data_IF_427939337322
#
_entry.id   IF_427939337322
#
_cell.length_a   1.000
_cell.length_b   1.000
_cell.length_c   1.000
_cell.angle_alpha   90.00
_cell.angle_beta   90.00
_cell.angle_gamma   90.00
#
_symmetry.space_group_name_H-M   'P 1'
#
loop_
_entity.id
_entity.type
_entity.pdbx_description
1 polymer ?
#
# COMPACT_ATOMS: atom_id res chain seq x y z
N UNK A 1 -16.69 21.77 -10.69
CA UNK A 1 -17.07 21.18 -9.38
C UNK A 1 -16.02 21.26 -8.80
N UNK A 2 -15.68 21.14 -7.68
CA UNK A 2 -14.31 21.48 -6.92
C UNK A 2 -13.96 19.91 -6.25
N UNK A 3 -13.30 18.91 -5.97
CA UNK A 3 -12.72 18.11 -5.33
C UNK A 3 -12.05 18.46 -4.31
N UNK A 4 -11.78 18.31 -3.00
CA UNK A 4 -10.37 18.45 -2.07
C UNK A 4 -9.77 16.64 -1.88
N UNK A 5 -8.62 16.82 -2.05
CA UNK A 5 -7.82 15.32 -1.53
C UNK A 5 -7.10 15.49 -0.35
N UNK A 6 -7.33 14.89 0.85
CA UNK A 6 -6.70 14.91 1.99
C UNK A 6 -5.56 13.93 1.60
N UNK A 7 -4.56 13.93 2.08
CA UNK A 7 -3.01 12.84 2.09
C UNK A 7 -1.94 13.68 3.00
N UNK A 8 -1.61 13.09 3.89
CA UNK A 8 -0.38 13.68 5.04
C UNK A 8 0.87 13.93 3.78
N UNK A 9 1.20 13.45 3.16
CA UNK A 9 2.72 14.07 2.45
C UNK A 9 2.52 12.96 0.89
N UNK A 10 3.03 13.70 -0.07
CA UNK A 10 3.14 12.70 -1.20
C UNK A 10 4.37 12.65 -1.77
N UNK A 11 5.51 13.18 -0.89
CA UNK A 11 7.03 12.45 -0.63
C UNK A 11 7.68 11.56 -0.37
N UNK A 12 6.47 10.39 0.38
CA UNK A 12 7.06 9.14 0.65
C UNK A 12 7.37 7.69 0.08
N UNK A 13 7.06 8.13 -1.32
CA UNK A 13 7.13 7.33 -2.08
C UNK A 13 6.63 5.85 -1.80
N UNK A 14 5.56 5.43 -1.54
CA UNK A 14 5.01 4.53 -1.14
C UNK A 14 3.78 4.19 -2.00
N UNK A 15 2.91 2.69 -1.40
CA UNK A 15 1.56 2.57 -2.15
C UNK A 15 0.11 4.04 -2.06
N UNK A 16 0.47 4.40 -0.53
CA UNK A 16 -0.28 5.42 -0.16
C UNK A 16 -0.39 6.43 -1.40
N UNK A 17 0.90 7.12 -0.93
CA UNK A 17 1.19 8.36 -2.49
C UNK A 17 0.55 7.96 -3.40
N UNK A 18 1.81 6.72 -4.23
CA UNK A 18 0.63 6.37 -5.42
C UNK A 18 -0.85 5.95 -5.74
N UNK A 19 -1.51 5.68 -4.76
CA UNK A 19 -2.80 5.72 -4.90
C UNK A 19 -3.47 7.49 -5.01
N UNK A 20 -2.71 8.38 -4.45
CA UNK A 20 -2.95 9.67 -4.39
C UNK A 20 -2.65 10.16 -5.96
N UNK A 21 -1.88 10.05 -5.97
CA UNK A 21 -1.28 10.72 -7.61
C UNK A 21 -2.21 9.86 -8.87
N UNK A 22 -2.55 8.69 -8.66
CA UNK A 22 -3.80 7.77 -9.10
C UNK A 22 -5.23 8.52 -8.91
N UNK A 23 -5.72 9.46 -7.85
CA UNK A 23 -7.08 9.71 -7.54
C UNK A 23 -6.83 10.79 -8.03
N UNK A 24 -5.84 11.73 -7.69
CA UNK A 24 -5.66 13.10 -8.67
C UNK A 24 -6.16 13.26 -9.73
N UNK A 25 -5.62 12.10 -10.64
CA UNK A 25 -5.62 12.43 -11.90
C UNK A 25 -6.86 11.61 -12.27
N UNK A 26 -7.58 10.68 -11.81
CA UNK A 26 -9.03 10.10 -12.22
C UNK A 26 -9.95 11.19 -12.22
N UNK A 27 -9.36 11.77 -10.94
CA UNK A 27 -10.70 13.57 -10.73
C UNK A 27 -10.78 14.42 -11.94
N UNK A 28 -9.26 14.64 -12.32
CA UNK A 28 -8.83 15.77 -13.12
C UNK A 28 -9.35 15.67 -14.53
N UNK A 29 -8.89 13.87 -14.88
CA UNK A 29 -9.34 13.61 -16.38
C UNK A 29 -10.81 13.91 -16.47
N UNK A 30 -12.04 14.10 -15.28
CA UNK A 30 -13.51 14.30 -15.57
C UNK A 30 -13.71 15.53 -15.69
N UNK A 31 -12.78 16.10 -15.71
CA UNK A 31 -12.64 18.19 -15.89
C UNK A 31 -13.57 18.58 -14.61
N UNK A 32 -12.98 17.95 -12.87
CA UNK A 32 -12.95 18.50 -12.34
C UNK A 32 -12.06 18.96 -11.41
N UNK A 33 -12.00 20.57 -10.83
CA UNK A 33 -10.92 20.98 -10.61
C UNK A 33 -10.17 20.64 -9.00
N UNK A 34 -9.37 20.07 -8.78
CA UNK A 34 -9.03 19.43 -7.75
C UNK A 34 -7.59 20.03 -7.13
N UNK A 35 -8.38 20.48 -5.13
CA UNK A 35 -7.22 20.72 -4.84
C UNK A 35 -7.04 20.34 -3.54
N UNK A 36 -5.53 19.74 -3.12
CA UNK A 36 -4.93 18.92 -2.16
C UNK A 36 -4.58 19.51 -1.21
N UNK A 37 -4.98 19.40 -0.03
CA UNK A 37 -4.73 19.29 1.55
C UNK A 37 -3.46 18.41 2.01
N UNK A 38 -2.90 18.49 2.47
CA UNK A 38 -1.35 18.30 2.92
C UNK A 38 -0.74 18.73 4.29
N UNK A 39 -0.01 17.79 4.94
CA UNK A 39 1.18 18.49 5.83
C UNK A 39 2.58 18.95 5.21
N UNK A 40 2.71 18.60 4.13
CA UNK A 40 4.11 19.06 3.46
C UNK A 40 3.86 18.61 2.08
N UNK A 41 4.50 20.40 1.63
CA UNK A 41 4.38 20.63 0.65
C UNK A 41 4.85 19.18 -0.59
N UNK A 42 3.91 18.87 -1.89
CA UNK A 42 5.04 18.44 -2.81
C UNK A 42 6.33 18.48 -3.17
N UNK A 43 7.17 17.66 -3.51
CA UNK A 43 8.06 17.95 -4.61
C UNK A 43 7.80 17.16 -5.87
N UNK A 44 7.09 17.74 -6.65
CA UNK A 44 7.07 17.30 -7.50
C UNK A 44 7.57 16.39 -8.69
N UNK A 45 9.09 16.84 -8.71
CA UNK A 45 10.43 16.37 -9.39
C UNK A 45 10.16 14.70 -8.97
N UNK A 46 10.29 14.54 -7.38
CA UNK A 46 10.43 13.77 -6.21
C UNK A 46 9.26 12.74 -7.19
N UNK A 47 8.16 13.14 -7.34
CA UNK A 47 6.86 12.23 -7.53
C UNK A 47 6.71 11.56 -9.27
N UNK A 48 7.58 13.05 -9.97
CA UNK A 48 7.67 11.84 -11.27
C UNK A 48 8.72 11.04 -11.36
N UNK A 49 9.53 11.14 -10.51
CA UNK A 49 10.57 10.40 -10.22
C UNK A 49 10.07 8.98 -9.97
N UNK A 50 8.93 8.99 -8.80
CA UNK A 50 8.84 7.52 -7.85
C UNK A 50 7.69 6.90 -9.01
N UNK A 51 6.75 7.64 -9.82
CA UNK A 51 5.83 7.63 -10.26
C UNK A 51 5.68 7.51 -12.20
N UNK A 52 6.35 8.20 -12.86
CA UNK A 52 6.84 8.66 -14.15
C UNK A 52 5.88 9.33 -14.58
N UNK A 53 5.12 10.45 -13.56
CA UNK A 53 3.85 11.48 -13.66
C UNK A 53 3.81 12.33 -12.93
N UNK A 54 3.25 13.48 -13.78
CA UNK A 54 2.92 15.17 -12.76
C UNK A 54 1.64 14.38 -12.87
N UNK A 55 1.77 15.98 -11.48
CA UNK A 55 0.48 16.41 -11.20
C UNK A 55 -0.05 17.63 -11.09
N UNK A 56 1.07 18.62 -11.61
CA UNK A 56 1.45 19.85 -11.34
C UNK A 56 0.38 20.39 -11.77
N UNK A 57 0.02 20.02 -13.71
CA UNK A 57 -1.68 20.19 -14.32
C UNK A 57 -2.50 20.03 -13.55
N UNK A 58 -2.78 18.84 -12.81
CA UNK A 58 -3.92 18.49 -12.40
C UNK A 58 -4.49 18.97 -10.90
N UNK A 59 -3.32 19.87 -10.42
CA UNK A 59 -3.56 20.52 -9.23
C UNK A 59 -3.89 21.75 -9.54
N UNK A 60 -5.16 22.35 -8.74
CA UNK A 60 -5.61 23.94 -8.79
C UNK A 60 -5.34 24.95 -7.84
N UNK A 61 -4.99 24.18 -6.31
CA UNK A 61 -4.86 24.48 -5.13
C UNK A 61 -3.94 23.29 -4.65
N UNK A 62 -3.03 23.90 -3.84
CA UNK A 62 -2.49 23.23 -2.68
C UNK A 62 -2.25 23.86 -1.14
N UNK A 63 -2.75 23.26 -0.51
CA UNK A 63 -3.16 23.68 1.24
C UNK A 63 -2.09 22.80 1.99
N UNK A 64 -0.90 23.30 2.39
CA UNK A 64 -0.27 22.73 3.63
C UNK A 64 -0.97 23.45 4.94
N UNK A 65 -1.03 22.27 5.53
CA UNK A 65 -1.70 22.64 6.57
C UNK A 65 -1.02 21.86 7.63
N UNK A 66 -1.10 22.83 9.50
CA UNK A 66 -0.38 22.37 10.33
C UNK A 66 -1.51 20.96 10.96
N UNK A 67 -0.30 20.58 11.51
CA UNK A 67 -0.94 18.99 12.64
C UNK A 67 -2.08 19.43 13.76
N UNK A 68 -1.81 21.04 14.07
CA UNK A 68 -2.81 21.92 15.25
C UNK A 68 -3.70 22.32 13.85
N UNK A 69 -3.70 22.53 12.89
CA UNK A 69 -5.37 23.15 12.49
C UNK A 69 -6.11 22.13 12.35
N UNK A 70 -7.85 22.26 12.71
CA UNK A 70 -8.42 21.45 12.01
C UNK A 70 -8.89 21.68 10.71
N UNK A 71 -8.57 20.50 9.78
CA UNK A 71 -9.30 20.44 8.54
C UNK A 71 -10.38 21.14 8.38
N UNK A 72 -11.05 21.77 7.80
CA UNK A 72 -12.34 22.08 7.32
C UNK A 72 -12.24 22.20 5.84
N UNK A 73 -13.10 21.46 5.41
CA UNK A 73 -13.10 21.29 3.55
C UNK A 73 -13.92 22.94 3.37
N UNK A 74 -13.29 23.89 2.95
CA UNK A 74 -14.01 24.88 2.63
C UNK A 74 -14.74 24.99 1.18
N UNK A 75 -15.93 25.07 0.41
CA UNK A 75 -16.44 25.54 -0.43
C UNK A 75 -15.99 24.22 -1.66
N UNK A 76 -16.12 22.53 -1.04
CA UNK A 76 -15.51 21.64 -2.18
C UNK A 76 -16.91 20.77 -2.19
N UNK A 77 -17.39 20.48 -3.13
CA UNK A 77 -17.89 19.33 -4.10
C UNK A 77 -18.63 17.98 -3.07
N UNK A 78 -17.04 17.39 -3.09
CA UNK A 78 -16.58 16.07 -2.83
C UNK A 78 -15.01 16.32 -1.83
N UNK A 79 -15.06 15.42 -0.88
CA UNK A 79 -13.63 15.43 -0.47
C UNK A 79 -13.69 13.96 -0.31
N UNK A 80 -12.17 13.71 -0.60
CA UNK A 80 -11.48 11.90 -1.01
C UNK A 80 -10.35 12.28 0.15
N UNK A 81 -10.23 11.41 0.99
CA UNK A 81 -9.20 11.11 1.87
C UNK A 81 -8.57 9.77 1.22
N UNK A 82 -7.37 9.81 1.36
CA UNK A 82 -6.25 9.17 0.80
C UNK A 82 -5.45 8.30 1.24
N UNK A 83 -5.56 9.04 2.57
CA UNK A 83 -3.91 8.80 3.43
C UNK A 83 -4.58 7.50 4.12
N UNK A 84 -5.61 7.34 4.59
CA UNK A 84 -6.13 5.71 5.04
C UNK A 84 -6.02 5.57 6.36
N UNK A 85 -5.13 6.26 7.49
CA UNK A 85 -5.54 5.64 8.72
C UNK A 85 -5.77 6.90 9.61
N UNK A 86 -6.05 6.78 11.18
CA UNK A 86 -6.44 7.63 12.04
C UNK A 86 -5.20 8.92 12.07
N UNK A 87 -5.36 9.89 11.95
CA UNK A 87 -4.72 11.23 11.83
C UNK A 87 -5.30 12.43 12.67
N UNK A 88 -4.39 12.92 13.74
CA UNK A 88 -4.49 13.76 14.09
C UNK A 88 -5.31 15.07 14.26
N UNK A 89 -5.43 15.37 12.73
CA UNK A 89 -6.45 16.40 12.20
C UNK A 89 -7.69 16.15 11.90
N UNK A 90 -8.13 14.67 11.56
CA UNK A 90 -9.57 14.13 11.31
C UNK A 90 -10.55 14.63 12.53
N UNK A 91 -10.26 15.76 13.06
CA UNK A 91 -11.35 15.77 14.44
C UNK A 91 -12.04 16.69 13.66
N UNK A 92 -12.53 16.65 12.89
CA UNK A 92 -13.27 17.78 11.85
C UNK A 92 -14.22 16.71 11.42
N UNK A 93 -15.33 18.01 11.06
CA UNK A 93 -16.94 17.82 10.25
C UNK A 93 -16.80 17.14 8.66
N UNK A 94 -16.56 15.91 8.87
CA UNK A 94 -16.95 15.06 7.03
C UNK A 94 -18.87 14.87 7.34
N UNK A 95 -19.05 16.21 7.99
CA UNK A 95 -20.50 15.87 7.77
C UNK A 95 -20.75 15.85 6.45
N UNK A 96 -20.45 16.18 5.81
CA UNK A 96 -20.30 16.52 4.05
C UNK A 96 -20.92 14.86 3.08
N UNK A 97 -22.07 15.14 2.72
CA UNK A 97 -23.27 14.37 1.90
C UNK A 97 -21.87 13.46 0.55
N UNK A 98 -20.68 13.69 0.13
CA UNK A 98 -19.84 13.30 -0.96
C UNK A 98 -18.56 13.42 -0.22
N UNK A 99 -18.52 12.19 0.42
CA UNK A 99 -17.28 12.11 1.33
C UNK A 99 -16.81 10.60 0.63
N UNK A 100 -15.17 10.33 0.39
CA UNK A 100 -14.83 9.17 0.04
C UNK A 100 -13.58 9.14 1.22
N UNK A 101 -13.82 8.05 1.86
CA UNK A 101 -12.18 7.71 2.39
C UNK A 101 -11.55 5.98 2.20
N UNK A 102 -10.74 6.42 1.73
CA UNK A 102 -9.92 5.30 1.20
C UNK A 102 -9.05 4.52 2.89
N UNK A 103 -9.56 3.45 3.06
CA UNK A 103 -8.30 3.13 4.43
C UNK A 103 -7.93 1.72 3.94
N UNK A 104 -6.28 1.82 3.78
CA UNK A 104 -5.52 1.24 3.27
C UNK A 104 -5.54 -0.66 4.40
N UNK A 105 -5.56 -0.16 5.21
CA UNK A 105 -5.60 -0.67 6.76
C UNK A 105 -5.81 -0.39 8.03
N UNK A 106 -6.05 -0.97 9.01
CA UNK A 106 -6.63 -0.42 10.71
C UNK A 106 -4.97 -0.14 11.24
N UNK A 107 -3.96 0.38 10.81
CA UNK A 107 -2.72 -0.36 11.37
C UNK A 107 -2.58 0.04 13.00
N UNK A 108 -3.42 1.21 13.29
CA UNK A 108 -3.01 1.35 14.73
C UNK A 108 -3.90 0.93 15.29
N UNK A 109 -5.11 0.85 15.04
CA UNK A 109 -6.27 0.23 16.22
C UNK A 109 -5.64 -1.01 16.01
N UNK A 110 -5.45 -2.40 14.88
CA UNK A 110 -4.85 -3.50 15.11
C UNK A 110 -3.67 -3.31 16.20
N UNK A 111 -2.41 -2.95 16.30
CA UNK A 111 -1.33 -2.71 16.89
C UNK A 111 -1.91 -2.65 18.61
N UNK A 112 -3.21 -1.43 18.39
CA UNK A 112 -3.18 -1.34 19.72
C UNK A 112 -4.71 -2.02 20.28
N UNK A 113 -5.14 -2.42 19.36
CA UNK A 113 -6.12 -4.15 20.32
C UNK A 113 -5.65 -5.14 20.30
N UNK A 114 -4.41 -5.45 19.22
CA UNK A 114 -4.05 -6.93 19.43
C UNK A 114 -2.85 -6.88 21.19
N UNK A 115 -2.91 -5.76 21.26
CA UNK A 115 -1.39 -5.48 22.36
C UNK A 115 0.26 -5.93 21.60
N UNK A 116 0.31 -5.85 20.64
CA UNK A 116 1.53 -6.20 19.87
C UNK A 116 2.55 -5.00 20.38
N UNK A 117 3.58 -5.26 21.07
CA UNK A 117 4.98 -4.56 21.26
C UNK A 117 5.53 -3.68 20.54
N UNK A 118 5.07 -3.82 19.33
CA UNK A 118 5.92 -2.91 17.98
C UNK A 118 5.16 -1.51 18.11
N UNK A 119 3.52 -1.61 18.60
CA UNK A 119 2.42 -0.76 18.67
C UNK A 119 3.23 0.70 18.95
N UNK A 120 4.53 1.01 19.15
CA UNK A 120 5.22 2.07 19.29
C UNK A 120 5.29 2.78 17.58
N UNK A 121 5.57 2.21 16.83
CA UNK A 121 4.74 2.63 15.58
C UNK A 121 3.81 3.27 15.42
N UNK A 122 2.83 2.47 16.08
CA UNK A 122 1.57 3.51 15.31
C UNK A 122 1.42 4.80 16.31
N UNK A 123 2.01 4.60 17.47
CA UNK A 123 2.22 5.83 18.60
C UNK A 123 2.97 6.62 18.11
N UNK A 124 4.05 6.96 17.40
CA UNK A 124 4.49 7.41 16.62
C UNK A 124 3.91 8.45 15.51
N UNK A 125 3.50 7.71 14.79
CA UNK A 125 2.70 8.01 13.39
C UNK A 125 1.58 8.65 13.81
N UNK A 126 0.98 8.65 15.05
CA UNK A 126 -0.32 9.60 16.04
C UNK A 126 0.74 10.51 16.48
N UNK A 127 1.93 11.05 16.63
CA UNK A 127 2.33 11.44 17.30
C UNK A 127 2.31 12.00 18.99
N UNK A 128 2.05 10.70 19.43
CA UNK A 128 1.64 10.36 20.87
C UNK A 128 3.04 9.88 21.47
N UNK A 129 4.35 9.66 21.30
CA UNK A 129 5.47 9.65 21.93
C UNK A 129 5.80 10.61 22.61
N UNK A 130 6.13 10.21 23.92
CA UNK A 130 6.89 11.22 25.00
C UNK A 130 4.99 11.83 25.89
N UNK A 131 4.10 11.21 25.36
CA UNK A 131 3.23 11.81 26.40
C UNK A 131 2.46 10.03 27.21
N UNK A 132 2.41 10.69 28.83
CA UNK A 132 2.11 9.75 29.34
C UNK A 132 0.75 8.31 29.44
N UNK A 133 1.07 7.34 29.22
CA UNK A 133 -0.41 6.14 28.75
C UNK A 133 -1.62 6.42 29.12
N UNK A 134 -1.89 7.35 30.11
CA UNK A 134 -3.13 7.53 30.39
C UNK A 134 -3.56 8.63 29.35
N UNK A 135 -2.71 9.91 28.93
CA UNK A 135 -2.94 11.18 27.78
C UNK A 135 -2.96 10.13 26.74
N UNK A 136 -2.13 9.29 26.27
CA UNK A 136 -2.05 8.39 25.25
C UNK A 136 -3.47 7.52 24.62
N UNK A 137 -4.00 6.78 25.67
CA UNK A 137 -5.23 6.34 25.84
C UNK A 137 -6.64 7.26 25.35
N UNK A 138 -6.40 8.18 26.03
CA UNK A 138 -7.50 9.49 25.85
C UNK A 138 -7.35 9.83 24.50
N UNK A 139 -6.40 10.57 24.07
CA UNK A 139 -5.94 11.17 22.60
C UNK A 139 -6.54 9.44 21.52
N UNK A 140 -6.05 8.39 21.61
CA UNK A 140 -5.96 7.65 21.28
C UNK A 140 -7.64 7.20 20.71
N UNK A 141 -8.48 7.35 21.73
CA UNK A 141 -10.23 7.07 21.57
C UNK A 141 -11.05 8.14 21.09
N UNK A 142 -9.93 9.48 21.29
CA UNK A 142 -10.59 10.47 21.00
C UNK A 142 -10.58 10.44 19.24
N UNK A 143 -9.63 10.12 19.03
CA UNK A 143 -8.95 9.85 17.39
C UNK A 143 -9.50 9.19 16.66
N UNK A 144 -9.63 7.76 17.43
CA UNK A 144 -10.31 7.00 16.85
C UNK A 144 -12.05 6.90 16.61
N UNK A 145 -12.56 7.19 17.66
CA UNK A 145 -14.08 8.20 17.55
C UNK A 145 -14.35 9.20 16.57
N UNK A 146 -13.48 10.47 16.25
CA UNK A 146 -13.69 11.21 15.39
C UNK A 146 -13.00 10.34 13.90
N UNK A 147 -12.53 9.35 13.55
CA UNK A 147 -12.05 9.21 12.50
C UNK A 147 -13.30 7.69 12.01
N UNK A 148 -14.33 6.65 13.25
CA UNK A 148 -15.39 6.20 12.71
C UNK A 148 -16.35 7.13 12.36
N UNK A 149 -16.76 8.02 13.19
CA UNK A 149 -17.78 9.06 12.33
C UNK A 149 -17.19 9.84 11.06
N UNK A 150 -15.80 10.02 10.67
CA UNK A 150 -15.92 10.22 9.55
C UNK A 150 -16.28 9.23 8.36
N UNK A 151 -15.95 8.01 8.76
CA UNK A 151 -15.97 6.65 7.62
C UNK A 151 -17.63 6.55 8.18
N UNK A 152 -18.38 6.45 8.47
CA UNK A 152 -19.67 6.32 8.98
C UNK A 152 -20.40 7.15 8.05
N UNK A 153 -20.04 8.32 7.78
CA UNK A 153 -20.51 9.73 6.87
C UNK A 153 -20.10 10.07 5.56
N UNK A 154 -19.19 8.71 5.01
CA UNK A 154 -18.19 8.41 3.68
C UNK A 154 -18.72 7.36 3.33
N UNK A 155 -18.12 7.34 2.05
CA UNK A 155 -17.98 5.92 1.15
C UNK A 155 -16.70 5.10 1.49
N UNK A 156 -16.57 4.07 2.17
CA UNK A 156 -15.56 3.63 2.71
C UNK A 156 -15.00 2.56 1.78
N UNK A 157 -13.80 2.80 0.74
CA UNK A 157 -12.89 1.99 0.35
C UNK A 157 -11.92 1.21 0.48
N UNK A 158 -11.18 0.35 0.52
CA UNK A 158 -10.26 -0.44 0.90
C UNK A 158 -9.81 -1.28 -0.13
N UNK A 159 -8.71 -1.62 -0.05
CA UNK A 159 -7.55 -2.16 -0.73
C UNK A 159 -7.78 -4.17 -1.17
N UNK A 160 -8.36 -4.76 -0.24
CA UNK A 160 -8.83 -6.40 -0.32
C UNK A 160 -9.66 -6.46 0.54
N UNK A 161 -10.27 -7.93 0.26
CA UNK A 161 -11.49 -8.32 1.49
C UNK A 161 -10.37 -8.68 2.67
N UNK A 162 -9.53 -8.72 3.40
CA UNK A 162 -8.48 -9.10 4.30
C UNK A 162 -8.79 -7.76 5.03
N UNK A 163 -8.07 -6.18 4.18
CA UNK A 163 -8.63 -5.26 4.88
C UNK A 163 -9.69 -4.88 5.24
N UNK A 164 -10.86 -5.16 4.28
CA UNK A 164 -12.50 -4.98 4.82
C UNK A 164 -12.88 -5.83 5.89
N UNK A 165 -12.18 -6.83 5.74
CA UNK A 165 -12.53 -7.64 7.56
C UNK A 165 -11.81 -7.33 8.68
N UNK A 166 -10.60 -6.76 8.67
CA UNK A 166 -9.86 -6.10 9.39
C UNK A 166 -10.45 -4.33 9.79
N UNK A 167 -11.00 -3.62 8.86
CA UNK A 167 -11.56 -2.49 8.90
C UNK A 167 -13.52 -2.79 9.37
N UNK A 168 -14.36 -3.71 9.21
CA UNK A 168 -15.52 -4.07 10.21
C UNK A 168 -15.50 -4.29 11.36
N UNK A 169 -13.84 -5.34 12.03
CA UNK A 169 -13.47 -6.06 12.79
C UNK A 169 -13.19 -4.28 14.01
N UNK A 170 -12.21 -3.64 13.48
CA UNK A 170 -12.01 -2.48 14.18
C UNK A 170 -12.90 -1.60 14.13
N UNK A 171 -13.73 -1.03 13.37
CA UNK A 171 -14.68 0.32 13.44
C UNK A 171 -16.13 0.07 13.14
N UNK A 172 -16.01 -1.47 13.09
CA UNK A 172 -18.00 -1.54 12.57
C UNK A 172 -18.33 -1.42 11.33
N UNK A 173 -17.40 -0.79 10.38
CA UNK A 173 -17.73 -0.21 9.06
C UNK A 173 -17.44 -0.66 8.36
N UNK A 174 -18.43 -1.40 7.31
CA UNK A 174 -18.13 -2.28 5.50
C UNK A 174 -17.63 -1.02 4.83
N UNK A 175 -16.50 -1.67 4.02
CA UNK A 175 -15.71 -0.90 2.73
C UNK A 175 -16.01 -1.43 1.74
N UNK A 176 -15.95 -1.15 0.67
CA UNK A 176 -16.26 -1.70 -0.75
C UNK A 176 -14.27 -1.60 -1.25
N UNK A 177 -14.09 -3.27 -2.31
CA UNK A 177 -12.89 -3.33 -2.19
C UNK A 177 -12.81 -2.87 -3.88
N UNK A 178 -11.52 -1.71 -3.84
CA UNK A 178 -10.83 -1.13 -4.70
C UNK A 178 -9.21 -1.31 -4.69
N UNK A 179 -9.18 -2.03 -5.58
CA UNK A 179 -7.00 -2.16 -5.03
C UNK A 179 -6.28 -1.08 -5.40
N UNK A 180 -5.28 -1.06 -5.14
CA UNK A 180 -4.66 -0.23 -5.39
C UNK A 180 -4.09 -0.13 -7.01
N UNK A 181 -3.91 1.54 -7.33
CA UNK A 181 -3.01 1.13 -8.60
C UNK A 181 -1.82 0.69 -9.03
N UNK A 182 -1.41 -0.22 -9.81
CA UNK A 182 0.01 -1.02 -9.98
C UNK A 182 0.26 -0.53 -11.54
N UNK A 183 1.68 -0.25 -11.76
CA UNK A 183 1.66 0.31 -13.18
C UNK A 183 2.65 -1.27 -13.84
N UNK A 184 1.62 -2.07 -14.20
CA UNK A 184 1.71 -3.67 -14.43
C UNK A 184 2.31 -3.33 -15.57
N UNK A 185 1.99 -2.58 -16.42
CA UNK A 185 2.76 -2.72 -17.98
C UNK A 185 4.24 -2.57 -17.84
N UNK A 186 4.38 -1.65 -17.27
CA UNK A 186 5.79 -1.27 -17.18
C UNK A 186 6.85 -2.36 -16.15
N UNK A 187 6.32 -3.37 -15.67
CA UNK A 187 7.13 -4.49 -15.29
C UNK A 187 6.85 -5.32 -16.31
N UNK A 188 5.76 -5.64 -16.93
CA UNK A 188 5.44 -6.51 -17.84
C UNK A 188 6.24 -6.51 -19.10
N UNK A 189 6.13 -4.66 -19.73
CA UNK A 189 7.34 -4.85 -21.52
C UNK A 189 8.54 -5.03 -20.77
N UNK A 190 8.84 -4.35 -19.45
CA UNK A 190 10.34 -4.29 -19.33
C UNK A 190 10.37 -5.74 -19.38
N UNK A 191 10.40 -6.89 -18.67
CA UNK A 191 10.40 -8.14 -18.59
C UNK A 191 10.23 -9.56 -19.28
N UNK A 192 9.64 -9.05 -20.35
CA UNK A 192 8.68 -10.21 -21.46
C UNK A 192 10.01 -10.60 -22.34
N UNK A 193 11.18 -10.00 -22.97
CA UNK A 193 11.94 -9.48 -23.90
C UNK A 193 12.96 -10.38 -23.27
N UNK A 194 12.83 -11.36 -21.58
CA UNK A 194 14.03 -12.38 -21.26
C UNK A 194 13.56 -13.71 -21.27
N UNK A 195 14.52 -14.17 -22.38
CA UNK A 195 14.41 -15.34 -22.68
C UNK A 195 15.30 -16.70 -21.97
N UNK A 196 15.60 -16.43 -20.31
CA UNK A 196 16.42 -16.94 -19.47
C UNK A 196 16.67 -16.37 -18.55
N UNK A 197 15.60 -17.03 -17.21
CA UNK A 197 16.25 -16.37 -16.06
C UNK A 197 16.64 -17.47 -15.32
N UNK A 198 17.61 -17.35 -13.82
CA UNK A 198 18.14 -17.81 -13.55
C UNK A 198 17.93 -17.90 -11.91
N UNK A 199 17.68 -19.24 -11.43
CA UNK A 199 17.35 -19.45 -10.40
C UNK A 199 17.48 -18.56 -9.27
N UNK A 200 16.80 -17.39 -9.53
CA UNK A 200 17.79 -16.11 -8.41
C UNK A 200 16.07 -15.83 -7.74
N UNK A 201 16.48 -15.79 -6.37
CA UNK A 201 15.17 -15.53 -6.09
C UNK A 201 15.03 -14.07 -5.35
N UNK A 202 14.26 -12.83 -5.65
CA UNK A 202 13.42 -11.81 -5.42
C UNK A 202 12.80 -11.38 -4.21
N UNK A 203 13.32 -10.44 -3.12
CA UNK A 203 12.58 -9.88 -2.04
C UNK A 203 12.89 -8.52 -2.40
N UNK A 204 11.23 -7.62 -2.59
CA UNK A 204 11.35 -6.14 -2.79
C UNK A 204 10.26 -5.90 -1.27
N UNK A 205 11.16 -5.17 -0.37
CA UNK A 205 10.78 -4.61 0.80
C UNK A 205 11.97 -3.31 1.75
N UNK A 206 11.03 -2.72 2.11
CA UNK A 206 11.58 -1.37 2.43
C UNK A 206 12.02 -2.11 3.83
N UNK A 207 13.80 -1.53 4.08
CA UNK A 207 14.39 -2.09 5.34
C UNK A 207 13.98 -1.45 6.45
N UNK A 208 12.85 -1.79 7.07
CA UNK A 208 12.02 -1.38 8.56
C UNK A 208 11.75 -2.29 9.36
N UNK A 209 11.70 -2.52 10.41
CA UNK A 209 11.32 -3.80 11.55
C UNK A 209 9.38 -4.21 11.14
N UNK A 210 8.64 -2.97 10.73
CA UNK A 210 7.29 -3.60 10.82
C UNK A 210 7.05 -4.72 9.03
N UNK A 211 8.43 -4.57 8.77
CA UNK A 211 8.29 -5.45 7.47
C UNK A 211 9.15 -6.69 7.39
N UNK A 212 9.16 -7.41 8.50
CA UNK A 212 9.44 -8.58 9.17
C UNK A 212 10.32 -9.32 7.86
N UNK A 213 11.79 -8.32 7.38
CA UNK A 213 12.78 -8.81 6.52
C UNK A 213 13.46 -10.48 6.79
N UNK A 214 13.69 -10.11 8.29
CA UNK A 214 14.31 -11.57 8.71
C UNK A 214 13.40 -12.70 8.94
N UNK A 215 12.58 -12.72 8.49
CA UNK A 215 11.51 -14.17 7.91
C UNK A 215 12.11 -14.73 6.65
N UNK A 216 12.06 -13.95 5.59
CA UNK A 216 12.95 -14.82 4.43
C UNK A 216 14.20 -14.46 4.43
N UNK A 217 15.26 -14.37 5.63
CA UNK A 217 16.82 -14.87 5.92
C UNK A 217 16.67 -16.14 6.14
N UNK A 218 15.23 -16.46 7.33
CA UNK A 218 15.32 -17.82 8.38
C UNK A 218 14.66 -18.81 6.72
N UNK A 219 14.29 -18.77 5.68
CA UNK A 219 14.05 -19.26 4.90
C UNK A 219 15.07 -19.81 4.00
N UNK A 220 15.64 -18.39 3.73
CA UNK A 220 16.68 -18.28 2.76
C UNK A 220 17.72 -19.44 3.33
N UNK A 221 18.28 -19.68 4.94
CA UNK A 221 18.66 -20.83 5.58
C UNK A 221 18.10 -22.08 5.05
N UNK A 222 17.09 -22.07 4.88
CA UNK A 222 16.41 -23.54 4.57
C UNK A 222 16.98 -23.82 3.43
N UNK A 223 16.54 -22.95 2.40
CA UNK A 223 16.53 -23.15 1.06
C UNK A 223 18.35 -22.95 0.43
N UNK A 224 19.23 -22.40 1.07
CA UNK A 224 20.59 -22.81 1.18
C UNK A 224 21.34 -23.93 1.58
N UNK A 225 20.39 -24.43 2.45
CA UNK A 225 20.39 -25.82 2.83
C UNK A 225 20.19 -26.89 2.20
N UNK A 226 19.07 -26.88 1.08
CA UNK A 226 18.26 -27.89 -0.17
C UNK A 226 19.00 -27.25 -1.00
N UNK A 227 19.95 -26.50 -1.16
CA UNK A 227 20.24 -26.55 -2.85
C UNK A 227 19.41 -25.51 -3.53
N UNK A 228 18.00 -25.16 -3.15
CA UNK A 228 17.00 -24.23 -4.03
C UNK A 228 17.55 -22.92 -4.14
N UNK A 229 17.30 -22.40 -5.58
CA UNK A 229 17.95 -21.16 -5.86
C UNK A 229 19.19 -21.06 -5.91
N UNK A 230 19.69 -19.92 -6.53
CA UNK A 230 21.44 -19.52 -6.86
C UNK A 230 21.67 -18.41 -5.76
N UNK A 231 20.78 -16.97 -5.70
CA UNK A 231 21.34 -16.17 -5.02
C UNK A 231 19.53 -15.77 -4.46
N UNK A 232 19.54 -15.24 -3.30
CA UNK A 232 18.32 -14.09 -2.81
C UNK A 232 18.76 -12.94 -3.11
N UNK A 233 17.92 -11.75 -3.39
CA UNK A 233 18.22 -10.55 -3.42
C UNK A 233 17.64 -9.83 -2.96
N UNK A 234 17.22 -9.03 -1.73
CA UNK A 234 16.77 -8.17 -1.04
C UNK A 234 16.70 -6.75 -1.53
N UNK A 235 15.61 -6.86 -2.01
CA UNK A 235 15.92 -4.87 -2.40
C UNK A 235 15.10 -3.61 -1.64
N UNK A 236 15.78 -2.91 -1.16
CA UNK A 236 14.18 -1.86 -0.66
C UNK A 236 15.10 -0.73 -0.68
N UNK A 237 14.34 0.64 -0.09
CA UNK A 237 14.72 1.43 0.17
C UNK A 237 15.21 1.68 2.26
N UNK A 238 16.10 2.06 1.94
CA UNK A 238 16.47 2.35 3.75
C UNK A 238 16.07 3.79 3.95
N UNK A 239 15.45 4.36 4.95
CA UNK A 239 15.63 5.43 5.70
C UNK A 239 16.55 5.66 6.71
N UNK A 240 17.08 6.63 7.69
CA UNK A 240 17.74 7.07 8.45
C UNK A 240 17.65 6.21 10.22
N UNK A 241 16.26 6.30 9.74
CA UNK A 241 15.20 4.53 11.08
C UNK A 241 15.77 3.20 10.65
N UNK A 242 15.79 2.97 9.31
CA UNK A 242 16.18 1.98 9.55
C UNK A 242 17.58 0.91 9.50
N UNK A 243 18.68 1.88 9.90
CA UNK A 243 20.07 1.70 9.74
C UNK A 243 20.36 0.23 11.07
N UNK A 244 19.55 0.85 11.81
CA UNK A 244 19.80 -0.11 13.26
C UNK A 244 18.98 -1.48 12.65
N UNK A 245 18.02 -1.70 12.55
CA UNK A 245 17.26 -3.17 11.53
C UNK A 245 18.23 -3.67 10.13
N UNK A 246 18.97 -3.03 9.60
CA UNK A 246 19.81 -3.01 8.40
C UNK A 246 21.35 -3.91 8.86
N UNK A 247 21.69 -3.46 9.91
CA UNK A 247 22.45 -3.86 10.75
C UNK A 247 22.42 -5.41 11.64
N UNK A 248 20.95 -5.68 12.20
CA UNK A 248 20.62 -6.53 12.29
C UNK A 248 20.41 -7.89 11.55
N UNK A 249 19.68 -7.16 10.42
CA UNK A 249 19.76 -8.58 9.06
C UNK A 249 21.11 -8.96 8.57
N UNK A 250 22.16 -8.08 8.73
CA UNK A 250 23.87 -8.66 7.99
C UNK A 250 24.07 -9.38 9.37
N UNK A 251 24.10 -9.03 10.65
CA UNK A 251 24.57 -9.85 11.32
C UNK A 251 23.79 -11.59 11.63
N UNK A 252 22.53 -11.31 10.89
CA UNK A 252 21.25 -12.97 11.06
C UNK A 252 22.22 -13.77 9.62
N UNK A 253 22.25 -12.62 8.82
CA UNK A 253 23.19 -13.15 7.23
C UNK A 253 24.31 -14.01 7.95
N UNK A 254 25.64 -13.34 8.50
CA UNK A 254 26.66 -13.44 9.08
C UNK A 254 26.31 -14.96 9.85
N UNK A 255 25.56 -15.04 10.99
CA UNK A 255 25.19 -15.85 11.67
C UNK A 255 24.75 -17.32 11.04
N UNK A 256 24.13 -16.88 9.94
CA UNK A 256 23.99 -18.12 9.40
C UNK A 256 24.63 -18.50 7.80
N UNK A 257 25.86 -17.82 7.38
CA UNK A 257 26.96 -18.05 6.49
C UNK A 257 26.35 -17.95 5.21
N UNK A 258 25.22 -17.22 5.35
CA UNK A 258 24.47 -16.80 4.44
C UNK A 258 25.32 -15.88 3.16
N UNK A 259 26.27 -15.22 3.68
CA UNK A 259 26.98 -13.90 2.52
C UNK A 259 27.08 -14.26 1.45
N UNK A 260 27.32 -15.80 1.01
CA UNK A 260 27.46 -15.82 -0.47
C UNK A 260 26.10 -16.38 -1.55
N UNK A 261 24.73 -16.27 -0.55
CA UNK A 261 23.97 -16.52 -0.67
C UNK A 261 22.53 -15.55 -0.90
N UNK A 262 22.81 -14.77 0.35
CA UNK A 262 21.84 -13.33 0.27
C UNK A 262 22.35 -12.11 -0.23
N UNK A 263 21.96 -11.44 -0.80
CA UNK A 263 22.49 -9.87 -1.48
C UNK A 263 21.78 -8.86 -1.17
N UNK A 264 22.00 -7.87 -0.17
CA UNK A 264 21.49 -6.43 -0.30
C UNK A 264 21.41 -5.53 -1.01
N UNK A 265 20.39 -5.16 -1.50
CA UNK A 265 20.61 -4.22 -2.48
C UNK A 265 19.71 -3.05 -1.94
N UNK A 266 20.49 -2.00 -1.79
CA UNK A 266 19.82 -0.78 -0.90
C UNK A 266 19.50 0.75 -1.83
N UNK A 267 18.54 1.20 -1.62
CA UNK A 267 18.38 2.62 -2.37
C UNK A 267 18.60 2.58 -4.23
N UNK A 268 18.33 0.74 -4.37
CA UNK A 268 18.34 1.11 -5.79
C UNK A 268 17.99 2.05 -7.16
N UNK A 269 18.40 2.04 -7.87
CA UNK A 269 18.04 3.17 -9.32
C UNK A 269 16.63 1.84 -9.57
N UNK A 270 15.44 2.73 -10.48
CA UNK A 270 14.29 1.64 -11.28
C UNK A 270 15.01 0.87 -12.34
N UNK A 271 16.00 1.25 -12.90
CA UNK A 271 16.72 0.63 -13.99
C UNK A 271 17.18 -0.62 -13.70
N UNK A 272 18.09 -0.92 -12.36
CA UNK A 272 18.73 -1.77 -11.71
C UNK A 272 17.23 -2.57 -11.15
N UNK A 273 16.24 -1.98 -10.11
CA UNK A 273 15.12 -3.47 -9.84
C UNK A 273 14.93 -4.12 -11.30
N UNK A 274 14.29 -3.32 -12.25
CA UNK A 274 14.09 -3.87 -13.61
C UNK A 274 15.22 -4.94 -14.14
N UNK A 275 16.28 -4.47 -14.04
CA UNK A 275 17.17 -5.75 -14.30
C UNK A 275 17.34 -7.06 -13.45
N UNK A 276 17.30 -6.83 -12.14
CA UNK A 276 17.29 -7.82 -11.19
C UNK A 276 15.64 -8.85 -11.51
N UNK A 277 14.71 -8.10 -11.68
CA UNK A 277 13.46 -8.74 -12.01
C UNK A 277 13.20 -9.57 -13.62
N UNK A 278 14.39 -8.91 -14.82
CA UNK A 278 14.18 -10.08 -15.39
C UNK A 278 15.14 -11.27 -15.46
N UNK A 279 16.02 -10.84 -14.18
CA UNK A 279 16.21 -12.51 -13.84
C UNK A 279 16.13 -13.13 -13.03
N UNK A 280 15.41 -12.70 -12.41
CA UNK A 280 14.74 -13.81 -10.75
C UNK A 280 13.71 -14.46 -11.56
N UNK A 281 13.50 -15.87 -11.19
CA UNK A 281 12.49 -16.86 -11.26
C UNK A 281 11.49 -16.52 -10.09
N UNK A 282 11.50 -16.35 -8.89
CA UNK A 282 10.82 -16.30 -7.61
C UNK A 282 10.81 -14.86 -7.45
N UNK A 283 9.22 -14.44 -6.51
CA UNK A 283 9.49 -13.93 -5.89
C UNK A 283 9.18 -14.01 -4.22
N UNK A 284 9.77 -13.37 -3.20
CA UNK A 284 9.02 -13.95 -1.84
C UNK A 284 8.30 -12.63 -1.05
N UNK A 285 7.73 -12.90 -0.58
CA UNK A 285 6.83 -11.83 0.34
C UNK A 285 7.76 -11.60 1.85
N UNK A 286 8.15 -10.96 2.70
CA UNK A 286 8.68 -11.36 3.89
C UNK A 286 7.45 -11.34 5.12
N UNK A 287 6.31 -10.20 4.79
CA UNK A 287 5.38 -9.75 5.76
C UNK A 287 4.36 -10.51 5.95
N UNK A 288 3.66 -11.88 6.82
CA UNK A 288 2.49 -12.24 7.43
C UNK A 288 1.62 -11.05 7.26
N UNK A 289 0.18 -10.81 6.93
CA UNK A 289 -0.77 -10.17 7.32
C UNK A 289 -0.42 -9.06 6.25
N UNK A 290 0.48 -8.60 5.32
CA UNK A 290 0.25 -7.75 4.40
C UNK A 290 -0.63 -6.98 3.43
N UNK A 291 -1.58 -6.46 3.65
CA UNK A 291 -2.71 -5.57 3.37
C UNK A 291 -2.92 -5.80 2.13
N UNK A 292 -2.14 -5.78 1.42
CA UNK A 292 -2.68 -6.15 -0.58
C UNK A 292 -1.35 -6.69 -0.81
N UNK A 293 -0.19 -6.38 -0.95
CA UNK A 293 0.70 -6.62 -1.51
C UNK A 293 1.22 -5.67 -2.83
N UNK A 294 1.68 -5.27 -3.45
CA UNK A 294 1.71 -3.61 -4.34
C UNK A 294 3.08 -4.73 -5.21
N UNK A 295 4.20 -5.43 -4.31
CA UNK A 295 5.01 -5.44 -4.69
C UNK A 295 4.70 -6.87 -5.35
N UNK A 296 4.14 -7.85 -4.53
CA UNK A 296 3.60 -8.51 -5.47
C UNK A 296 3.01 -9.08 -6.53
N UNK A 297 2.33 -7.89 -7.25
CA UNK A 297 1.46 -7.65 -8.22
C UNK A 297 2.63 -6.93 -9.28
N UNK A 298 4.28 -6.06 -8.68
CA UNK A 298 4.54 -6.09 -9.83
C UNK A 298 4.93 -7.08 -10.41
N UNK A 299 5.92 -8.39 -9.18
CA UNK A 299 6.74 -9.28 -9.62
C UNK A 299 5.76 -10.11 -10.32
N UNK A 300 4.49 -10.44 -9.94
CA UNK A 300 3.51 -11.54 -10.57
C UNK A 300 3.77 -10.58 -12.47
N UNK A 301 3.75 -9.16 -12.97
CA UNK A 301 3.47 -8.52 -13.21
C UNK A 301 4.65 -8.65 -14.30
N UNK A 302 5.68 -8.83 -13.62
CA UNK A 302 7.32 -8.87 -14.73
C UNK A 302 7.43 -10.47 -15.18
N UNK A 303 6.14 -11.39 -14.93
CA UNK A 303 5.93 -12.63 -14.90
C UNK A 303 7.68 -13.51 -13.72
N UNK A 304 7.27 -13.03 -12.55
CA UNK A 304 8.16 -14.07 -11.62
C UNK A 304 7.01 -14.43 -11.03
N UNK A 305 7.15 -15.97 -10.43
CA UNK A 305 5.71 -16.54 -9.85
C UNK A 305 6.10 -16.00 -8.25
N UNK A 306 4.98 -15.60 -7.49
CA UNK A 306 5.29 -14.92 -6.49
C UNK A 306 4.88 -16.58 -5.39
N UNK A 307 5.90 -16.23 -4.02
CA UNK A 307 5.75 -16.77 -2.88
C UNK A 307 5.66 -16.39 -1.85
N UNK A 308 4.35 -16.26 -0.58
CA UNK A 308 3.80 -15.37 0.33
C UNK A 308 3.21 -16.07 1.15
N UNK A 309 3.51 -15.72 2.21
CA UNK A 309 2.42 -16.40 3.64
C UNK A 309 1.38 -16.32 3.56
N UNK A 310 0.74 -17.34 4.18
CA UNK A 310 -0.85 -17.57 3.48
C UNK A 310 -1.69 -17.07 4.99
N UNK A 311 -1.24 -15.46 4.77
CA UNK A 311 -2.01 -14.56 5.57
C UNK A 311 -2.07 -13.45 4.94
N UNK A 312 -2.88 -12.91 4.42
CA UNK A 312 -2.89 -11.44 4.04
C UNK A 312 -3.75 -11.27 2.76
N UNK A 313 -3.90 -10.13 2.04
CA UNK A 313 -4.71 -9.61 1.09
C UNK A 313 -3.99 -10.12 -0.37
N UNK A 314 -2.23 -10.49 -0.44
CA UNK A 314 -1.80 -11.40 -1.34
C UNK A 314 -2.28 -12.63 -1.22
N UNK A 315 -2.98 -12.83 -0.82
CA UNK A 315 -3.56 -14.74 -0.68
C UNK A 315 -4.81 -14.36 -1.47
N UNK A 316 -5.29 -13.41 -2.01
CA UNK A 316 -6.77 -12.96 -2.75
C UNK A 316 -6.54 -13.43 -4.31
N UNK A 317 -5.11 -13.13 -4.77
CA UNK A 317 -4.60 -13.75 -5.68
C UNK A 317 -3.47 -14.02 -6.27
N UNK A 318 -3.19 -14.57 -5.32
CA UNK A 318 -1.64 -15.66 -5.34
C UNK A 318 -1.99 -17.26 -5.20
N UNK A 319 -2.05 -17.98 -6.19
CA UNK A 319 -2.44 -19.43 -6.32
C UNK A 319 -1.98 -20.31 -5.17
N UNK A 320 -3.20 -21.33 -4.51
CA UNK A 320 -2.82 -21.54 -3.05
C UNK A 320 -1.66 -22.52 -2.95
N UNK A 321 -0.99 -22.84 -3.84
CA UNK A 321 0.19 -23.85 -4.17
C UNK A 321 1.59 -22.81 -3.96
N UNK A 322 1.42 -21.62 -3.75
CA UNK A 322 2.41 -20.84 -3.68
C UNK A 322 2.18 -20.30 -2.23
N UNK A 323 1.94 -19.91 -1.35
CA UNK A 323 1.11 -19.72 -0.24
C UNK A 323 1.41 -20.20 0.97
N UNK A 324 2.37 -20.31 1.73
CA UNK A 324 3.04 -21.14 2.90
C UNK A 324 2.73 -20.31 4.54
N UNK A 325 2.71 -21.31 5.19
CA UNK A 325 2.72 -21.06 6.92
C UNK A 325 3.35 -20.91 7.40
N UNK A 326 4.42 -22.28 7.29
CA UNK A 326 5.57 -22.59 7.74
C UNK A 326 6.74 -22.67 6.90
N UNK A 327 8.34 -22.34 7.26
CA UNK A 327 9.31 -22.37 6.22
C UNK A 327 9.47 -23.28 5.71
N UNK A 328 9.17 -24.57 6.51
CA UNK A 328 9.20 -25.76 5.37
C UNK A 328 8.19 -25.98 4.43
N UNK A 329 7.04 -25.32 4.23
CA UNK A 329 5.99 -25.34 3.47
C UNK A 329 6.55 -24.17 2.69
N UNK A 330 7.65 -23.15 2.53
CA UNK A 330 8.06 -22.15 2.29
C UNK A 330 9.47 -22.76 0.82
N UNK A 331 9.87 -23.64 1.47
CA UNK A 331 10.88 -24.21 1.01
C UNK A 331 9.80 -24.40 -0.69
N UNK A 332 9.00 -25.80 0.07
CA UNK A 332 8.30 -26.51 -0.86
C UNK A 332 8.00 -25.64 -2.10
N UNK A 333 7.37 -24.71 -1.25
CA UNK A 333 6.41 -23.07 -2.04
C UNK A 333 7.56 -22.60 -3.17
N UNK A 334 8.74 -22.87 -3.02
CA UNK A 334 9.81 -21.70 -3.64
C UNK A 334 10.22 -23.01 -4.63
N UNK A 335 10.40 -24.44 -4.00
CA UNK A 335 10.76 -25.57 -5.19
C UNK A 335 9.70 -25.03 -6.52
N UNK A 336 8.37 -25.67 -5.95
CA UNK A 336 7.21 -25.62 -7.11
C UNK A 336 7.36 -24.19 -7.58
N UNK A 337 7.95 -23.21 -7.42
CA UNK A 337 7.84 -21.60 -8.16
C UNK A 337 8.61 -21.86 -9.23
N UNK A 338 10.45 -22.20 -8.76
CA UNK A 338 11.46 -22.51 -9.99
C UNK A 338 10.83 -23.12 -10.81
N UNK A 339 10.25 -24.65 -10.41
CA UNK A 339 10.03 -25.52 -11.53
C UNK A 339 8.27 -24.90 -12.68
N UNK A 340 7.88 -24.00 -11.98
CA UNK A 340 7.00 -23.17 -12.70
C UNK A 340 7.28 -23.23 -14.80
N UNK A 341 6.22 -23.64 -15.47
CA UNK A 341 6.56 -23.61 -16.76
C UNK A 341 6.14 -21.83 -16.70
N UNK A 342 6.74 -21.98 -18.59
CA UNK A 342 6.53 -20.08 -18.77
C UNK A 342 4.97 -19.82 -18.75
N UNK A 343 4.06 -20.76 -19.19
CA UNK A 343 2.60 -20.75 -19.66
C UNK A 343 2.22 -20.31 -17.98
N UNK A 344 2.15 -20.52 -17.38
CA UNK A 344 2.28 -20.57 -15.81
C UNK A 344 2.34 -18.75 -15.61
N UNK A 345 3.69 -18.98 -15.84
CA UNK A 345 3.63 -17.48 -15.40
C UNK A 345 3.47 -15.82 -15.99
N UNK A 346 3.58 -16.50 -17.73
CA UNK A 346 2.21 -15.65 -18.44
C UNK A 346 0.98 -15.47 -17.87
N UNK A 347 0.32 -16.71 -17.31
CA UNK A 347 -1.06 -16.70 -16.69
C UNK A 347 -1.06 -15.70 -15.73
N UNK A 348 -0.22 -15.65 -14.96
CA UNK A 348 -0.17 -14.85 -13.71
C UNK A 348 0.09 -13.50 -14.07
N UNK A 349 1.36 -13.21 -14.98
CA UNK A 349 1.52 -11.80 -15.07
C UNK A 349 0.35 -11.21 -15.96
N UNK A 350 -0.57 -12.07 -17.03
CA UNK A 350 -2.21 -11.18 -17.63
C UNK A 350 -2.58 -11.14 -16.24
N UNK A 351 -2.92 -12.01 -15.66
CA UNK A 351 -4.32 -11.57 -14.02
C UNK A 351 -3.78 -10.63 -13.63
N UNK A 352 -2.42 -9.48 -13.71
CA UNK A 352 -2.18 -8.45 -12.84
C UNK A 352 -2.65 -7.30 -13.81
N UNK A 353 -3.70 -7.54 -14.46
CA UNK A 353 -4.32 -6.80 -15.66
C UNK A 353 -5.25 -5.68 -14.69
N UNK A 354 -6.00 -6.27 -13.88
CA UNK A 354 -7.29 -6.02 -13.28
C UNK A 354 -6.71 -4.91 -12.07
N UNK A 355 -5.76 -4.78 -11.81
CA UNK A 355 -4.81 -3.59 -11.06
C UNK A 355 -4.15 -2.83 -11.44
N UNK A 356 -4.14 -2.36 -12.65
CA UNK A 356 -3.51 -1.51 -13.85
C UNK A 356 -4.05 -0.28 -13.00
N UNK A 357 -3.21 1.12 -13.33
CA UNK A 357 -3.52 2.31 -12.91
C UNK A 357 -5.04 2.53 -13.88
N UNK A 358 -4.90 2.22 -15.03
CA UNK A 358 -5.94 2.63 -15.82
C UNK A 358 -7.17 2.23 -15.46
N UNK A 359 -7.36 0.64 -14.79
CA UNK A 359 -8.70 0.24 -14.32
C UNK A 359 -8.87 0.76 -13.27
N UNK A 360 -7.87 1.24 -12.44
CA UNK A 360 -8.22 1.47 -10.92
C UNK A 360 -8.94 3.20 -11.22
N UNK A 361 -8.18 3.89 -12.45
CA UNK A 361 -9.01 5.45 -12.58
C UNK A 361 -10.32 5.33 -12.92
N UNK A 362 -10.15 3.85 -14.15
CA UNK A 362 -11.85 3.98 -14.48
C UNK A 362 -12.83 3.45 -13.29
N UNK A 363 -12.37 2.94 -12.77
CA UNK A 363 -13.35 2.34 -11.64
C UNK A 363 -13.89 3.66 -10.49
N UNK A 364 -12.30 4.43 -9.97
CA UNK A 364 -12.84 5.16 -8.94
C UNK A 364 -13.81 6.33 -9.67
N UNK A 365 -13.62 7.01 -10.95
CA UNK A 365 -14.35 7.90 -11.71
C UNK A 365 -15.85 7.14 -11.72
N UNK A 366 -16.35 6.02 -11.94
CA UNK A 366 -17.45 5.24 -11.85
C UNK A 366 -17.83 5.54 -10.21
N UNK A 367 -17.14 4.77 -9.26
CA UNK A 367 -17.60 5.41 -7.91
C UNK A 367 -17.56 6.93 -7.55
N UNK A 368 -17.23 7.96 -8.00
CA UNK A 368 -17.43 9.03 -7.80
C UNK A 368 -18.45 9.63 -8.86
N UNK A 369 -18.54 9.37 -10.12
CA UNK A 369 -20.30 9.46 -10.10
C UNK A 369 -21.59 9.13 -9.72
N UNK A 370 -20.94 7.74 -9.39
CA UNK A 370 -22.51 7.29 -8.56
C UNK A 370 -22.92 7.81 -7.39
N UNK A 371 -21.69 8.20 -6.57
CA UNK A 371 -22.14 9.16 -5.22
C UNK A 371 -22.41 10.88 -5.19
N UNK A 372 -22.12 11.43 -6.76
CA UNK A 372 -22.53 12.73 -7.23
C UNK A 372 -23.47 12.67 -7.68
N UNK A 373 -24.21 11.33 -8.08
CA UNK A 373 -25.43 11.42 -8.96
C UNK A 373 -26.54 11.09 -7.99
N UNK A 374 -26.41 10.43 -6.69
CA UNK A 374 -27.05 9.82 -5.89
C UNK A 374 -27.61 11.25 -4.79
N UNK A 375 -26.29 11.69 -4.92
CA UNK A 375 -26.33 13.88 -4.34
C UNK A 375 -27.36 14.24 -4.92
N UNK A 376 -27.64 14.48 -6.44
CA UNK A 376 -28.23 15.05 -7.30
C UNK A 376 -29.20 15.01 -6.82
N UNK A 377 -29.98 13.46 -7.06
CA UNK A 377 -31.04 12.98 -7.13
C UNK A 377 -32.24 13.12 -5.07
N UNK A 378 -30.97 13.30 -4.57
CA UNK A 378 -31.75 13.55 -3.32
C UNK A 378 -32.10 15.19 -2.82
N UNK A 379 -31.17 16.05 -3.63
CA UNK A 379 -31.44 17.38 -3.57
C UNK A 379 -32.79 17.51 -4.40
N UNK A 380 -33.26 16.68 -5.75
CA UNK A 380 -34.37 17.01 -6.16
C UNK A 380 -35.52 16.38 -5.63
N UNK A 381 -35.38 15.18 -4.70
CA UNK A 381 -36.12 14.81 -4.14
C UNK A 381 -36.98 15.27 -2.60
N UNK A 382 -36.18 16.55 -2.52
CA UNK A 382 -37.11 17.49 -0.78
C UNK A 382 -38.20 17.92 -1.57
N UNK A 383 -39.60 18.13 -1.46
CA UNK A 383 -40.59 18.43 -1.31
C UNK A 383 -40.11 20.37 -1.52
N UNK A 384 -40.67 20.71 -2.43
CA UNK A 384 -40.44 22.32 -1.69
C UNK A 384 -41.59 22.20 -0.96
N UNK A 385 -41.32 22.86 0.11
CA UNK A 385 -42.41 23.15 1.30
C UNK A 385 -42.40 24.84 0.41
N UNK A 386 -43.94 24.96 0.25
CA UNK A 386 -44.26 26.39 0.14
C UNK A 386 -44.75 26.79 1.83
N UNK A 387 -43.50 27.59 2.18
CA UNK A 387 -44.42 28.50 3.21
C UNK A 387 -45.60 29.62 2.57
#
# INVERSE_FOLDING_TARGET
MIANIVHISLNARGGGERLAVATIKAISSMGIDVELSTLEKPDMQLIHDAYGTSIEADLKKIRTLNIFQKYRPRNCNVTVNTHGDMLPFYHNDFNKKNAITYCHYPIASHLIDCGDPDYSAALQNMCLLGMTPSLQNRYYNAARTAYIKMMVNSTVLTNSNFSRKAILKSFGVDSAVLPPPVDVDIFRNACLTSNSRDDSILVISRFHPSKKIENVIHLAKLLHQNELGTEMNIVGNMLPDGVGYFNYLNNLVKHYELENFVRFEINLRFDRLLDLMRRSKVYVHPLPGEPFGISTVEAMSAGIIPVVPDIGGHTEFVPAKYQFHTYGQGVEAVATALAAPASEKAKLSHSTQKYSVTNYIKKFQQILTDITDIGKKRMEAKPVIRL
#
